data_IF_244309439136
#
_entry.id   IF_244309439136
#
_cell.length_a   1.000
_cell.length_b   1.000
_cell.length_c   1.000
_cell.angle_alpha   90.00
_cell.angle_beta   90.00
_cell.angle_gamma   90.00
#
_symmetry.space_group_name_H-M   'P 1'
#
loop_
_entity.id
_entity.type
_entity.pdbx_description
1 polymer ?
#
# COMPACT_ATOMS: atom_id res chain seq x y z
N UNK A 1 12.28 -35.58 -19.47
CA UNK A 1 12.11 -35.29 -18.15
C UNK A 1 12.38 -33.96 -16.79
N UNK A 2 12.18 -33.06 -17.62
CA UNK A 2 12.70 -31.83 -17.25
C UNK A 2 11.74 -30.48 -17.26
N UNK A 3 10.66 -30.75 -17.49
CA UNK A 3 9.83 -29.75 -17.67
C UNK A 3 8.49 -29.81 -16.46
N UNK A 4 8.60 -30.92 -15.54
CA UNK A 4 8.06 -30.84 -14.48
C UNK A 4 8.47 -29.91 -13.23
N UNK A 5 10.12 -30.14 -13.07
CA UNK A 5 10.75 -29.78 -12.21
C UNK A 5 10.59 -28.29 -12.18
N UNK A 6 10.91 -27.77 -13.14
CA UNK A 6 11.32 -25.99 -13.55
C UNK A 6 9.89 -25.36 -13.28
N UNK A 7 8.55 -26.31 -14.03
CA UNK A 7 7.27 -25.50 -13.51
C UNK A 7 6.87 -25.54 -11.58
N UNK A 8 7.46 -26.41 -11.49
CA UNK A 8 7.58 -26.45 -10.02
C UNK A 8 8.40 -25.18 -9.14
N UNK A 9 9.54 -25.15 -9.38
CA UNK A 9 10.69 -23.96 -8.76
C UNK A 9 10.02 -22.61 -9.39
N UNK A 10 9.21 -22.48 -10.60
CA UNK A 10 8.78 -21.00 -10.68
C UNK A 10 7.79 -20.84 -9.73
N UNK A 11 6.55 -21.93 -9.44
CA UNK A 11 5.44 -21.22 -8.82
C UNK A 11 6.05 -21.14 -7.14
N UNK A 12 7.27 -21.59 -6.67
CA UNK A 12 7.40 -21.51 -5.09
C UNK A 12 8.41 -20.12 -5.51
N UNK A 13 9.22 -19.63 -6.34
CA UNK A 13 9.50 -18.57 -6.84
C UNK A 13 8.84 -17.57 -6.48
N UNK A 14 7.62 -17.92 -7.66
CA UNK A 14 6.70 -16.43 -6.78
C UNK A 14 5.89 -16.62 -6.23
N UNK A 15 5.43 -17.89 -5.59
CA UNK A 15 4.60 -17.44 -4.50
C UNK A 15 5.60 -16.73 -3.22
N UNK A 16 7.27 -16.75 -3.09
CA UNK A 16 8.21 -16.14 -2.12
C UNK A 16 7.69 -14.57 -2.50
N UNK A 17 7.85 -14.39 -3.73
CA UNK A 17 7.62 -12.98 -4.50
C UNK A 17 6.57 -12.24 -3.96
N UNK A 18 5.38 -13.46 -3.96
CA UNK A 18 4.32 -12.35 -4.00
C UNK A 18 4.21 -11.77 -1.94
N UNK A 19 4.85 -12.82 -1.28
CA UNK A 19 4.82 -12.77 0.33
C UNK A 19 5.48 -11.46 0.30
N UNK A 20 6.79 -11.29 -0.28
CA UNK A 20 7.52 -10.06 0.25
C UNK A 20 6.95 -8.67 -0.95
N UNK A 21 6.27 -8.67 -1.88
CA UNK A 21 5.02 -7.70 -2.01
C UNK A 21 4.42 -7.00 -0.88
N UNK A 22 4.10 -8.35 -0.44
CA UNK A 22 2.88 -8.13 0.48
C UNK A 22 3.32 -7.45 1.67
N UNK A 23 4.49 -7.95 2.21
CA UNK A 23 5.31 -7.25 3.21
C UNK A 23 5.58 -5.74 3.08
N UNK A 24 6.02 -5.76 1.73
CA UNK A 24 6.97 -4.26 1.38
C UNK A 24 5.12 -3.63 1.84
N UNK A 25 4.03 -4.17 0.86
CA UNK A 25 2.64 -3.22 0.97
C UNK A 25 2.55 -2.73 2.36
N UNK A 26 2.62 -3.84 3.25
CA UNK A 26 1.92 -2.96 4.97
C UNK A 26 2.92 -2.25 5.34
N UNK A 27 4.54 -2.56 5.22
CA UNK A 27 5.19 -1.43 5.60
C UNK A 27 4.48 0.18 4.70
N UNK A 28 4.44 0.16 3.75
CA UNK A 28 3.85 1.54 2.99
C UNK A 28 2.88 1.90 3.89
N UNK A 29 1.77 0.98 3.77
CA UNK A 29 0.48 1.58 4.43
C UNK A 29 0.44 1.98 6.04
N UNK A 30 1.82 1.72 6.80
CA UNK A 30 1.80 1.53 7.89
C UNK A 30 2.77 3.22 7.72
N UNK A 31 3.91 3.33 6.93
CA UNK A 31 4.49 5.05 6.75
C UNK A 31 3.31 6.00 6.17
N UNK A 32 2.73 5.56 5.31
CA UNK A 32 1.19 6.30 4.59
C UNK A 32 0.45 6.87 5.52
N UNK A 33 0.07 5.97 6.60
CA UNK A 33 -0.63 6.42 7.94
C UNK A 33 0.16 7.58 8.60
N UNK A 34 1.22 7.14 8.44
CA UNK A 34 2.22 7.71 9.63
C UNK A 34 2.48 9.57 9.27
N UNK A 35 2.46 9.43 8.05
CA UNK A 35 2.62 10.69 7.07
C UNK A 35 1.14 11.23 6.87
N UNK A 36 0.29 10.45 7.45
CA UNK A 36 -1.56 11.07 7.11
C UNK A 36 -1.77 11.74 8.17
N UNK A 37 -1.55 11.63 9.20
CA UNK A 37 -1.79 11.78 10.75
C UNK A 37 -0.69 13.04 10.99
N UNK A 38 0.10 12.98 10.66
CA UNK A 38 1.63 14.24 10.41
C UNK A 38 0.97 15.03 9.81
N UNK A 39 0.82 15.07 8.71
CA UNK A 39 0.17 16.18 8.08
C UNK A 39 -1.10 16.96 7.71
N UNK A 40 -2.08 15.78 8.43
CA UNK A 40 -3.22 16.44 8.91
C UNK A 40 -2.95 17.32 10.53
N UNK A 41 -2.64 16.83 11.09
CA UNK A 41 -2.09 17.34 12.38
C UNK A 41 -1.38 18.77 12.28
N UNK A 42 -0.81 19.49 11.18
CA UNK A 42 0.46 20.27 11.06
C UNK A 42 -0.62 21.12 9.74
N UNK A 43 -1.63 20.95 9.02
CA UNK A 43 -2.75 21.36 8.24
C UNK A 43 -3.66 22.16 9.11
N UNK A 44 -3.92 21.21 10.42
CA UNK A 44 -4.89 21.93 11.48
C UNK A 44 -4.83 23.09 11.96
N UNK A 45 -2.64 22.85 13.04
CA UNK A 45 -2.04 23.65 12.95
C UNK A 45 -2.20 25.31 12.01
N UNK A 46 -1.60 24.99 10.81
CA UNK A 46 -1.14 26.09 10.11
C UNK A 46 -2.62 27.11 10.06
N UNK A 47 -3.72 26.03 9.43
CA UNK A 47 -4.95 26.89 9.35
C UNK A 47 -5.17 27.75 10.75
N UNK A 48 -5.47 27.49 11.75
CA UNK A 48 -5.27 28.38 12.92
C UNK A 48 -4.27 29.45 13.49
N UNK A 49 -3.31 29.23 12.48
CA UNK A 49 -1.88 30.11 12.49
C UNK A 49 -1.91 31.88 11.34
N UNK A 50 -2.88 31.41 10.32
CA UNK A 50 -2.70 32.43 9.18
C UNK A 50 -2.18 31.48 8.40
N UNK A 51 -1.80 30.77 8.19
CA UNK A 51 -0.67 30.31 7.25
C UNK A 51 -0.80 29.59 5.90
N UNK A 52 -2.05 29.96 5.48
CA UNK A 52 -2.86 29.16 4.14
C UNK A 52 -1.89 28.42 2.74
N UNK A 53 -0.41 29.30 3.05
CA UNK A 53 0.40 28.53 2.04
C UNK A 53 0.77 27.01 2.53
N UNK A 54 0.96 27.39 4.10
CA UNK A 54 1.61 25.78 4.28
C UNK A 54 0.55 24.91 5.08
N UNK A 55 -0.65 25.33 5.24
CA UNK A 55 -1.76 24.54 5.20
C UNK A 55 -2.49 23.93 3.67
N UNK A 56 -1.97 24.60 2.88
CA UNK A 56 -2.87 23.99 1.49
C UNK A 56 -1.29 22.72 1.02
N UNK A 57 0.11 23.59 1.56
CA UNK A 57 1.14 22.12 0.98
C UNK A 57 0.89 20.58 1.69
N UNK A 58 0.79 21.02 3.10
CA UNK A 58 -0.09 19.57 4.28
C UNK A 58 -0.90 19.10 3.83
N UNK A 59 -1.80 19.47 3.27
CA UNK A 59 -3.13 19.16 2.14
C UNK A 59 -2.37 18.52 1.61
N UNK A 60 -2.07 18.55 0.32
CA UNK A 60 -1.20 17.95 -0.44
C UNK A 60 -0.44 16.78 -0.40
N UNK A 61 0.11 17.08 0.94
CA UNK A 61 1.03 15.76 1.38
C UNK A 61 0.21 14.29 2.17
N UNK A 62 -1.22 15.19 2.65
CA UNK A 62 -2.23 14.45 3.39
C UNK A 62 -2.83 14.04 2.26
N UNK A 63 -3.25 14.21 1.21
CA UNK A 63 -3.82 13.90 -0.35
C UNK A 63 -3.04 12.60 -0.90
N UNK A 64 -1.90 12.36 -0.81
CA UNK A 64 -0.83 11.66 -1.31
C UNK A 64 -0.92 10.31 -0.86
N UNK A 65 -1.00 10.84 0.86
CA UNK A 65 -0.27 9.72 1.58
C UNK A 65 -1.50 8.86 1.96
N UNK A 66 -2.87 9.92 1.43
CA UNK A 66 -4.53 8.82 0.87
C UNK A 66 -4.51 8.03 -0.05
N UNK A 67 -3.70 8.75 -1.08
CA UNK A 67 -3.88 7.43 -2.33
C UNK A 67 -3.02 6.78 -2.00
N UNK A 68 -2.16 6.27 -1.52
CA UNK A 68 -0.72 5.64 -1.31
C UNK A 68 -1.82 4.32 -0.16
N UNK A 69 -2.56 4.44 1.02
CA UNK A 69 -2.95 3.67 1.41
C UNK A 69 -4.44 3.18 1.14
N UNK A 70 -5.09 3.95 -0.16
CA UNK A 70 -5.92 3.43 -0.80
C UNK A 70 -5.83 2.58 -1.94
N UNK A 71 -4.78 3.12 -2.61
CA UNK A 71 -3.81 1.83 -3.54
C UNK A 71 -3.97 0.49 -2.84
N UNK A 72 -3.04 0.53 -1.89
CA UNK A 72 -2.33 -0.65 -0.88
C UNK A 72 -3.93 -1.34 -0.24
N UNK A 73 -4.97 -0.72 0.20
CA UNK A 73 -6.24 -1.26 0.38
C UNK A 73 -6.59 -2.00 -0.92
N UNK A 74 -6.84 -1.41 -1.68
CA UNK A 74 -7.08 -2.07 -3.15
C UNK A 74 -6.46 -2.81 -3.41
N UNK A 75 -4.58 -3.14 -3.42
CA UNK A 75 -4.16 -4.11 -3.58
C UNK A 75 -4.74 -5.59 -2.67
N UNK A 76 -4.64 -5.19 -1.33
CA UNK A 76 -4.54 -6.06 -0.46
C UNK A 76 -6.12 -6.87 -0.46
N UNK A 77 -7.55 -6.21 -1.49
CA UNK A 77 -8.44 -6.34 -1.72
C UNK A 77 -8.58 -7.18 -2.71
N UNK A 78 -8.15 -7.13 -4.10
CA UNK A 78 -7.76 -8.11 -5.20
C UNK A 78 -6.74 -9.09 -4.34
N UNK A 79 -5.86 -9.10 -4.24
CA UNK A 79 -5.49 -10.21 -3.56
C UNK A 79 -5.83 -11.28 -2.77
N UNK A 80 -6.98 -10.51 -2.10
CA UNK A 80 -7.95 -12.05 -0.85
C UNK A 80 -8.82 -12.31 -1.70
N UNK A 81 -9.52 -11.43 -3.40
CA UNK A 81 -10.83 -12.18 -3.46
C UNK A 81 -10.10 -12.79 -4.81
N UNK A 82 -9.05 -13.21 -5.46
CA UNK A 82 -8.15 -13.86 -6.13
C UNK A 82 -7.12 -14.79 -5.86
N UNK A 83 -6.88 -15.01 -4.34
CA UNK A 83 -6.49 -15.69 -4.14
C UNK A 83 -7.65 -17.35 -3.93
N UNK A 84 -9.28 -16.19 -3.65
CA UNK A 84 -9.92 -17.53 -3.62
C UNK A 84 -10.41 -18.23 -4.97
N UNK A 85 -10.21 -17.48 -6.00
CA UNK A 85 -10.55 -18.22 -7.21
C UNK A 85 -9.82 -19.09 -7.77
N UNK A 86 -8.97 -19.48 -7.05
CA UNK A 86 -7.45 -20.62 -7.40
C UNK A 86 -7.63 -21.93 -6.89
N UNK A 87 -8.86 -21.70 -5.62
CA UNK A 87 -9.09 -23.09 -4.98
C UNK A 87 -10.33 -24.13 -5.57
N UNK A 88 -11.14 -23.27 -6.36
CA UNK A 88 -11.71 -24.27 -7.52
C UNK A 88 -11.64 -24.08 -8.62
N UNK A 89 -10.58 -24.84 -8.89
CA UNK A 89 -10.17 -25.80 -10.32
C UNK A 89 -9.52 -26.68 -9.94
#
# INVERSE_FOLDING_TARGET
>A
MNDITVSRLDKNTREKLMFFVDLMMFFIVAFSMFFLVLNAYNAGKFFGNGSMGYAQQSLFYMAGSLVFVTVSMMWIFVRFFTARRGLHR
#
